data_IF_867115238921
#
_entry.id   IF_867115238921
#
_cell.length_a   1.000
_cell.length_b   1.000
_cell.length_c   1.000
_cell.angle_alpha   90.00
_cell.angle_beta   90.00
_cell.angle_gamma   90.00
#
_symmetry.space_group_name_H-M   'P 1'
#
loop_
_entity.id
_entity.type
_entity.pdbx_description
1 polymer ?
#
# COMPACT_ATOMS: atom_id res chain seq x y z
N UNK A 1 -3.08 -10.22 1.92
CA UNK A 1 -3.42 -9.00 1.75
C UNK A 1 -3.00 -7.83 2.15
N UNK A 2 -3.56 -6.89 1.25
CA UNK A 2 -2.62 -5.65 1.75
C UNK A 2 -3.01 -4.72 3.17
N UNK A 3 -1.66 -4.56 3.62
CA UNK A 3 -1.77 -3.70 4.63
C UNK A 3 -2.17 -1.80 4.51
N UNK A 4 -1.89 -1.52 3.48
CA UNK A 4 -2.81 -0.68 2.85
C UNK A 4 -2.65 1.06 3.94
N UNK A 5 -4.32 0.25 4.55
CA UNK A 5 -4.72 1.24 5.64
C UNK A 5 -3.92 1.18 6.84
N UNK A 6 -2.92 -0.25 7.15
CA UNK A 6 -2.30 -0.20 8.73
C UNK A 6 -1.16 0.67 8.53
N UNK A 7 -0.61 0.80 7.50
CA UNK A 7 0.62 1.55 7.50
C UNK A 7 -0.32 2.93 7.28
N UNK A 8 -1.03 3.03 6.38
CA UNK A 8 -0.93 4.41 6.29
C UNK A 8 -1.27 5.34 7.32
N UNK A 9 -2.15 4.60 8.28
CA UNK A 9 -2.44 5.04 9.20
C UNK A 9 -1.48 5.28 11.16
N UNK A 10 -0.73 4.05 10.57
CA UNK A 10 0.49 3.93 11.47
C UNK A 10 1.61 5.39 11.32
N UNK A 11 1.59 5.95 10.26
CA UNK A 11 2.55 6.84 9.44
C UNK A 11 1.48 7.94 9.44
N UNK A 12 -0.14 8.48 10.06
CA UNK A 12 -0.15 9.17 9.85
C UNK A 12 -0.81 10.29 8.72
N UNK A 13 -0.73 8.98 7.23
CA UNK A 13 -1.31 10.01 6.27
C UNK A 13 -2.41 9.84 5.77
N UNK A 14 -3.41 10.62 5.55
CA UNK A 14 -4.53 11.07 5.11
C UNK A 14 -4.68 10.11 3.39
N UNK A 15 -5.67 9.88 3.32
CA UNK A 15 -5.61 9.37 1.49
C UNK A 15 -5.46 10.14 0.34
N UNK A 16 -5.70 11.51 0.59
CA UNK A 16 -5.62 12.83 0.03
C UNK A 16 -4.08 12.96 0.03
N UNK A 17 -3.42 12.75 0.90
CA UNK A 17 -2.11 13.25 1.44
C UNK A 17 -1.24 12.25 0.57
N UNK A 18 -1.38 10.35 0.74
CA UNK A 18 -1.19 9.28 0.00
C UNK A 18 -1.18 9.52 -1.84
N UNK A 19 -2.37 10.15 -1.92
CA UNK A 19 -2.89 10.34 -3.82
C UNK A 19 -1.97 11.27 -3.88
N UNK A 20 -1.43 12.63 -3.37
CA UNK A 20 -0.31 13.07 -3.45
C UNK A 20 1.04 12.66 -3.78
N UNK A 21 1.70 11.78 -2.82
CA UNK A 21 3.12 11.45 -3.19
C UNK A 21 3.08 9.97 -4.30
N UNK A 22 2.39 9.46 -4.04
CA UNK A 22 2.01 8.35 -4.62
C UNK A 22 1.74 8.59 -6.15
N UNK A 23 0.59 9.50 -6.36
CA UNK A 23 0.07 9.75 -7.77
C UNK A 23 -1.32 8.69 -8.26
N UNK A 24 -1.52 8.09 -7.00
CA UNK A 24 -2.78 6.62 -7.14
C UNK A 24 -4.30 7.62 -6.99
N UNK A 25 -5.15 7.52 -7.74
CA UNK A 25 -6.28 8.28 -7.00
C UNK A 25 -7.09 8.07 -5.86
N UNK A 26 -7.41 8.59 -5.29
CA UNK A 26 -8.25 8.11 -3.83
C UNK A 26 -9.24 7.24 -4.12
N UNK A 27 -9.86 7.03 -5.08
CA UNK A 27 -11.03 6.30 -5.50
C UNK A 27 -10.06 4.77 -5.63
N UNK A 28 -9.14 4.70 -5.95
CA UNK A 28 -8.97 3.58 -5.79
C UNK A 28 -7.13 3.18 -4.97
N UNK A 29 -7.36 3.71 -4.10
CA UNK A 29 -6.97 4.14 -3.05
C UNK A 29 -7.93 2.93 -1.43
N UNK A 30 -8.85 3.70 -2.03
CA UNK A 30 -9.81 3.31 -0.87
C UNK A 30 -10.32 1.80 -1.51
N UNK A 31 -10.62 1.61 -2.60
CA UNK A 31 -11.03 0.22 -2.95
C UNK A 31 -9.88 -0.76 -2.28
N UNK A 32 -8.45 -0.83 -2.57
CA UNK A 32 -7.42 -0.92 -1.97
C UNK A 32 -7.22 -1.48 -0.81
N UNK A 33 -7.83 -0.85 0.09
CA UNK A 33 -8.04 -0.44 1.22
C UNK A 33 -9.43 -1.17 1.60
N UNK A 34 -10.40 -1.49 0.62
CA UNK A 34 -11.04 -2.42 1.57
C UNK A 34 -11.19 -3.56 1.15
N UNK A 35 -10.04 -4.03 0.49
CA UNK A 35 -9.58 -5.16 -0.49
C UNK A 35 -10.18 -5.61 -1.59
N UNK A 36 -10.31 -4.69 -2.25
CA UNK A 36 -10.87 -4.83 -3.77
C UNK A 36 -10.62 -4.48 -4.70
N UNK A 37 -10.21 -5.02 -6.20
CA UNK A 37 -9.45 -4.35 -7.24
C UNK A 37 -8.00 -5.37 -6.28
N UNK A 38 -7.09 -5.24 -7.24
CA UNK A 38 -5.86 -5.97 -7.52
C UNK A 38 -4.70 -5.08 -8.18
N UNK A 39 -3.93 -4.12 -7.44
CA UNK A 39 -3.08 -3.33 -7.76
C UNK A 39 -2.03 -4.13 -8.43
N UNK A 40 -1.43 -3.29 -9.32
CA UNK A 40 -0.24 -3.88 -10.00
C UNK A 40 1.18 -4.04 -9.26
N UNK A 41 1.97 -4.70 -9.98
CA UNK A 41 3.05 -3.98 -8.67
C UNK A 41 3.46 -3.17 -8.81
N UNK A 42 3.94 -2.01 -10.17
CA UNK A 42 4.34 -0.75 -10.58
C UNK A 42 3.56 -0.17 -9.60
N UNK A 43 2.31 -0.35 -9.18
CA UNK A 43 1.32 0.63 -7.85
C UNK A 43 1.68 0.25 -6.60
N UNK A 44 1.78 -0.87 -6.32
CA UNK A 44 2.38 -1.38 -5.30
C UNK A 44 3.57 -0.25 -4.63
N UNK A 45 5.01 -0.72 -5.85
CA UNK A 45 6.39 0.04 -5.79
C UNK A 45 5.62 1.76 -5.46
N UNK A 46 4.71 2.21 -6.14
CA UNK A 46 4.53 3.50 -6.13
C UNK A 46 4.08 3.95 -4.42
N UNK A 47 3.37 3.04 -4.15
CA UNK A 47 2.40 3.13 -2.48
C UNK A 47 3.78 2.75 -1.52
N UNK A 48 4.64 2.12 -1.87
CA UNK A 48 5.50 1.48 -1.02
C UNK A 48 6.75 2.48 -0.92
N UNK A 49 6.80 3.07 -1.56
CA UNK A 49 8.02 4.42 -1.75
C UNK A 49 7.19 5.33 -0.99
N UNK A 50 5.90 5.71 -1.02
CA UNK A 50 5.12 6.87 -0.89
C UNK A 50 4.94 6.98 0.62
N UNK A 51 4.99 5.74 1.26
CA UNK A 51 4.77 5.25 2.38
C UNK A 51 6.34 4.97 3.35
N UNK A 52 6.79 4.71 2.45
CA UNK A 52 8.36 4.68 2.70
C UNK A 52 8.67 3.02 3.57
N UNK A 53 7.84 1.94 3.17
CA UNK A 53 8.10 0.85 3.50
C UNK A 53 8.19 -0.26 2.20
N UNK A 54 8.52 -1.24 2.18
CA UNK A 54 9.21 -2.25 1.28
C UNK A 54 7.67 -2.93 0.70
N UNK A 55 7.30 -3.49 -0.45
CA UNK A 55 6.53 -3.91 -1.04
C UNK A 55 5.93 -5.02 -0.01
N UNK A 56 6.56 -5.78 0.44
CA UNK A 56 5.95 -7.12 1.33
C UNK A 56 5.99 -6.15 2.64
N UNK A 57 6.19 -5.32 3.00
CA UNK A 57 5.54 -5.15 3.98
C UNK A 57 3.98 -4.34 3.60
N UNK A 58 4.10 -3.84 2.35
CA UNK A 58 2.70 -3.41 2.05
C UNK A 58 1.93 -4.61 2.30
N UNK A 59 2.11 -5.53 0.96
CA UNK A 59 1.16 -6.98 1.05
C UNK A 59 1.10 -8.14 2.47
N UNK A 60 1.81 -7.35 3.48
CA UNK A 60 2.17 -8.15 4.21
C UNK A 60 3.00 -10.03 4.02
N UNK A 61 3.77 -10.01 3.64
CA UNK A 61 3.94 -11.08 2.64
C UNK A 61 5.00 -11.52 4.14
N UNK A 62 4.98 -11.54 4.76
CA UNK A 62 6.54 -11.39 6.06
C UNK A 62 6.78 -13.01 6.08
N UNK A 63 6.03 -13.66 5.42
CA UNK A 63 6.48 -15.15 5.21
C UNK A 63 7.70 -15.51 4.34
N UNK A 64 7.81 -14.20 3.57
CA UNK A 64 8.66 -14.77 2.24
C UNK A 64 9.86 -15.68 2.77
N UNK A 65 10.08 -14.94 3.66
CA UNK A 65 11.44 -16.05 4.23
C UNK A 65 11.88 -16.96 3.55
N UNK A 66 11.09 -17.23 2.91
CA UNK A 66 11.46 -18.12 2.97
C UNK A 66 11.40 -18.90 2.25
N UNK A 67 11.26 -18.74 2.15
CA UNK A 67 11.43 -19.61 1.65
C UNK A 67 11.48 -20.47 2.02
N UNK A 68 11.36 -20.49 2.71
CA UNK A 68 11.12 -20.83 2.60
C UNK A 68 11.52 -21.37 2.22
#
# INVERSE_FOLDING_TARGET
MLRLRELRERKGVSLRALKQTSGVAVSSLARFEAGQGDPQLSTLRKLAKALNVTVAELIGERSIKKGD
#
